data_IF_335675091871
#
_entry.id   IF_335675091871
#
_cell.length_a   1.000
_cell.length_b   1.000
_cell.length_c   1.000
_cell.angle_alpha   90.00
_cell.angle_beta   90.00
_cell.angle_gamma   90.00
#
_symmetry.space_group_name_H-M   'P 1'
#
loop_
_entity.id
_entity.type
_entity.pdbx_description
1 polymer ?
#
# COMPACT_ATOMS: atom_id res chain seq x y z
N UNK A 1 10.84 -6.40 26.93
CA UNK A 1 10.11 -6.77 26.24
C UNK A 1 9.54 -6.90 25.25
N UNK A 2 9.06 -8.05 24.57
CA UNK A 2 8.92 -8.65 23.45
C UNK A 2 7.75 -8.60 22.58
N UNK A 3 7.06 -7.74 22.17
CA UNK A 3 6.13 -8.19 21.65
C UNK A 3 5.85 -9.72 20.91
N UNK A 4 5.09 -10.26 21.50
CA UNK A 4 4.69 -11.43 21.09
C UNK A 4 4.15 -12.07 19.73
N UNK A 5 4.47 -12.73 18.74
CA UNK A 5 3.81 -12.93 17.76
C UNK A 5 3.74 -11.81 16.11
N UNK A 6 4.17 -10.88 16.71
CA UNK A 6 3.93 -9.76 15.74
C UNK A 6 5.26 -9.20 14.91
N UNK A 7 5.37 -9.80 13.47
CA UNK A 7 6.46 -8.96 12.85
C UNK A 7 5.91 -7.66 11.61
N UNK A 8 6.80 -6.78 11.60
CA UNK A 8 6.67 -5.62 10.96
C UNK A 8 7.27 -6.13 9.71
N UNK A 9 6.13 -6.46 8.10
CA UNK A 9 6.93 -6.47 6.78
C UNK A 9 6.84 -5.39 6.10
N UNK A 10 7.41 -4.44 5.66
CA UNK A 10 7.74 -3.65 4.82
C UNK A 10 7.14 -3.84 3.57
N UNK A 11 6.65 -3.28 3.12
CA UNK A 11 5.52 -3.37 1.66
C UNK A 11 5.97 -2.38 0.65
N UNK A 12 6.89 -2.91 -0.06
CA UNK A 12 6.96 -1.86 -1.12
C UNK A 12 6.36 -1.81 -2.49
N UNK A 13 5.60 -0.48 -3.11
CA UNK A 13 4.53 -0.01 -3.41
C UNK A 13 4.99 0.07 -4.71
N UNK A 14 5.41 -0.40 -5.95
CA UNK A 14 5.55 0.57 -7.11
C UNK A 14 4.49 0.45 -8.09
N UNK A 15 4.06 1.56 -9.02
CA UNK A 15 2.89 1.86 -9.84
C UNK A 15 3.31 2.76 -10.84
N UNK A 16 2.92 2.84 -11.59
CA UNK A 16 2.41 4.44 -12.52
C UNK A 16 1.44 5.06 -12.17
N UNK A 17 1.34 6.46 -11.94
CA UNK A 17 0.57 7.16 -11.45
C UNK A 17 0.38 8.27 -12.60
N UNK A 18 -0.91 8.90 -13.67
CA UNK A 18 -0.80 10.29 -14.21
C UNK A 18 -1.95 10.93 -12.91
N UNK A 19 -1.34 11.85 -13.32
CA UNK A 19 -1.93 13.03 -12.39
C UNK A 19 -2.52 14.02 -13.29
N UNK A 20 -3.71 14.51 -12.16
CA UNK A 20 -4.22 15.70 -12.77
C UNK A 20 -3.00 17.47 -13.31
N UNK A 21 -3.40 17.99 -14.39
CA UNK A 21 -2.66 19.01 -14.88
C UNK A 21 -2.56 19.66 -13.57
N UNK A 22 -1.18 20.48 -13.19
CA UNK A 22 -0.36 20.80 -12.14
C UNK A 22 -0.31 19.95 -10.91
N UNK A 23 -1.05 18.49 -10.69
CA UNK A 23 -0.58 18.13 -9.92
C UNK A 23 0.82 16.53 -10.28
N UNK A 24 1.54 16.81 -9.26
CA UNK A 24 2.86 15.89 -9.55
C UNK A 24 2.77 14.58 -7.80
N UNK A 25 3.89 14.06 -7.53
CA UNK A 25 4.38 13.05 -6.80
C UNK A 25 4.44 14.59 -5.58
N UNK A 26 5.22 15.62 -5.85
CA UNK A 26 5.33 16.69 -5.06
C UNK A 26 4.16 16.88 -4.07
N UNK A 27 2.58 16.78 -5.19
CA UNK A 27 1.45 17.49 -4.07
C UNK A 27 0.79 16.55 -3.55
N UNK A 28 0.90 15.24 -4.61
CA UNK A 28 -0.08 14.24 -4.50
C UNK A 28 0.54 13.20 -3.52
N UNK A 29 1.56 13.00 -3.44
CA UNK A 29 2.43 11.95 -2.75
C UNK A 29 2.06 11.62 -1.25
N UNK A 30 2.11 13.07 -0.74
CA UNK A 30 1.55 12.61 0.67
C UNK A 30 0.21 12.21 1.13
N UNK A 31 -0.92 12.21 0.24
CA UNK A 31 -2.29 11.92 0.15
C UNK A 31 -2.39 10.04 0.03
N UNK A 32 -1.29 9.42 -1.45
CA UNK A 32 -1.08 8.45 -1.45
C UNK A 32 -0.50 7.63 -0.60
N UNK A 33 0.63 8.31 -0.01
CA UNK A 33 1.29 7.89 1.37
C UNK A 33 0.03 7.40 2.66
N UNK A 34 -0.77 8.46 2.86
CA UNK A 34 -1.27 8.57 3.65
C UNK A 34 -2.73 7.37 3.39
N UNK A 35 -2.93 7.14 2.45
CA UNK A 35 -4.29 6.28 1.68
C UNK A 35 -3.53 4.51 1.91
N UNK A 36 -2.53 4.61 1.71
CA UNK A 36 -1.82 3.11 2.04
C UNK A 36 -1.70 3.07 3.31
N UNK A 37 -1.28 4.02 4.02
CA UNK A 37 -1.23 3.72 5.64
C UNK A 37 -2.47 3.49 6.36
N UNK A 38 -3.58 3.99 5.55
CA UNK A 38 -4.75 3.71 6.62
C UNK A 38 -5.38 2.33 5.85
N UNK A 39 -4.95 1.64 4.22
CA UNK A 39 -4.91 0.18 4.14
C UNK A 39 -4.44 -0.67 5.18
N UNK A 40 -3.13 -0.54 5.29
CA UNK A 40 -2.44 -1.00 6.23
C UNK A 40 -2.44 -1.64 7.79
N UNK A 41 -3.13 -0.02 8.00
CA UNK A 41 -3.78 -0.17 9.45
C UNK A 41 -4.82 -0.93 9.51
N UNK A 42 -5.80 -0.73 8.59
CA UNK A 42 -7.20 -1.68 8.53
C UNK A 42 -6.68 -3.14 8.23
N UNK A 43 -6.05 -3.06 7.67
CA UNK A 43 -5.53 -5.17 7.53
C UNK A 43 -4.88 -5.71 9.10
N UNK A 44 -3.74 -5.15 9.69
CA UNK A 44 -3.45 -4.45 10.63
C UNK A 44 -4.41 -5.06 12.07
N UNK A 45 -5.12 -4.18 11.84
CA UNK A 45 -6.66 -4.59 12.89
C UNK A 45 -7.13 -5.48 12.91
N UNK A 46 -7.28 -6.23 11.91
CA UNK A 46 -8.26 -7.41 11.27
C UNK A 46 -6.77 -8.84 11.36
N UNK A 47 -5.96 -8.65 11.95
CA UNK A 47 -4.30 -9.36 12.50
C UNK A 47 -5.04 -10.57 13.40
N UNK A 48 -5.58 -10.16 14.05
CA UNK A 48 -6.13 -11.02 15.29
C UNK A 48 -7.05 -12.31 15.03
N UNK A 49 -8.27 -11.99 14.06
CA UNK A 49 -9.08 -12.62 13.18
C UNK A 49 -8.78 -13.54 12.17
N UNK A 50 -7.81 -12.87 11.84
CA UNK A 50 -7.00 -13.67 10.30
C UNK A 50 -6.15 -14.47 10.67
N UNK A 51 -5.84 -15.77 9.82
CA UNK A 51 -5.19 -16.51 9.36
C UNK A 51 -3.93 -16.16 9.10
N UNK A 52 -4.36 -15.04 7.59
CA UNK A 52 -3.62 -14.78 6.78
C UNK A 52 -4.35 -12.74 6.67
N UNK A 53 -3.03 -12.13 6.50
CA UNK A 53 -3.51 -10.80 5.78
C UNK A 53 -2.90 -10.96 4.35
N UNK A 54 -4.08 -10.65 3.56
CA UNK A 54 -3.45 -10.56 2.18
C UNK A 54 -3.39 -8.73 1.63
N UNK A 55 -2.24 -8.54 1.30
CA UNK A 55 -2.23 -7.21 0.31
C UNK A 55 -2.39 -7.01 -1.15
N UNK A 56 -3.79 -6.78 -1.55
CA UNK A 56 -4.36 -6.26 -2.44
C UNK A 56 -4.13 -5.30 -3.86
N UNK A 57 -3.62 -5.48 -4.61
CA UNK A 57 -2.90 -5.03 -5.78
C UNK A 57 -4.44 -3.53 -5.63
N UNK A 58 -5.21 -4.69 -6.07
CA UNK A 58 -6.69 -3.67 -6.74
C UNK A 58 -7.08 -2.77 -5.30
N UNK A 59 -6.77 -2.85 -4.51
CA UNK A 59 -7.47 -2.48 -3.09
C UNK A 59 -6.20 -1.15 -2.71
N UNK A 60 -5.50 -1.53 -3.03
CA UNK A 60 -3.92 -0.25 -3.02
C UNK A 60 -4.20 0.74 -4.27
N UNK A 61 -4.23 -0.05 -5.55
CA UNK A 61 -5.17 1.01 -6.57
C UNK A 61 -6.63 1.51 -6.48
N UNK A 62 -7.44 1.15 -5.79
CA UNK A 62 -8.52 1.94 -5.68
C UNK A 62 -8.09 2.89 -4.42
N UNK A 63 -7.37 3.06 -3.74
CA UNK A 63 -7.33 3.97 -2.93
C UNK A 63 -6.07 5.02 -3.20
N UNK A 64 -5.53 5.26 -4.24
CA UNK A 64 -4.55 5.62 -4.61
C UNK A 64 -5.27 6.34 -5.97
N UNK A 65 -6.29 6.00 -6.54
CA UNK A 65 -6.97 6.94 -7.57
C UNK A 65 -8.20 7.48 -6.53
N UNK A 66 -8.76 7.57 -5.48
CA UNK A 66 -9.33 8.08 -4.52
C UNK A 66 -8.27 9.97 -4.04
N UNK A 67 -7.25 9.72 -3.94
CA UNK A 67 -6.25 10.67 -3.97
C UNK A 67 -6.27 12.23 -5.24
N UNK A 68 -6.31 12.75 -4.25
CA UNK A 68 -6.34 14.61 -5.25
C UNK A 68 -5.56 14.73 -6.16
N UNK A 69 -6.12 14.68 -7.24
CA UNK A 69 -4.95 14.81 -8.33
C UNK A 69 -4.55 13.55 -9.19
N UNK A 70 -5.22 12.06 -8.90
CA UNK A 70 -4.73 11.02 -9.63
C UNK A 70 -5.84 10.69 -10.16
N UNK A 71 -5.32 10.76 -11.59
CA UNK A 71 -6.63 10.53 -12.85
C UNK A 71 -6.33 8.65 -12.81
N UNK A 72 -5.21 8.25 -13.79
CA UNK A 72 -5.08 6.78 -13.77
C UNK A 72 -4.10 6.33 -12.80
N UNK A 73 -3.91 4.97 -12.77
CA UNK A 73 -2.48 4.17 -12.30
C UNK A 73 -2.53 2.36 -12.87
N UNK A 74 -1.34 2.61 -13.51
CA UNK A 74 -1.30 0.99 -13.57
C UNK A 74 0.15 0.40 -13.22
N UNK A 75 -0.10 -0.43 -13.63
CA UNK A 75 1.40 -1.34 -13.23
C UNK A 75 1.64 -1.30 -12.04
N UNK A 76 0.94 -1.73 -10.63
CA UNK A 76 0.89 -1.90 -9.91
C UNK A 76 1.58 -3.18 -9.29
N UNK A 77 2.67 -3.11 -8.50
CA UNK A 77 3.35 -4.19 -8.28
C UNK A 77 3.57 -3.77 -6.43
N UNK A 78 3.83 -5.16 -5.85
CA UNK A 78 4.18 -5.14 -4.64
C UNK A 78 5.30 -5.82 -4.61
N UNK A 79 6.24 -5.41 -3.67
CA UNK A 79 7.58 -6.02 -3.81
C UNK A 79 8.44 -6.87 -5.24
N UNK A 80 8.20 -5.43 -6.31
CA UNK A 80 8.51 -6.14 -7.76
C UNK A 80 7.41 -7.29 -8.06
N UNK A 81 6.56 -8.09 -7.27
CA UNK A 81 5.41 -8.62 -8.02
C UNK A 81 4.28 -8.27 -8.29
N UNK A 82 3.55 -8.14 -9.62
CA UNK A 82 2.54 -7.85 -9.94
C UNK A 82 1.25 -8.82 -9.23
N UNK A 83 1.16 -9.15 -8.06
CA UNK A 83 0.04 -10.13 -7.43
C UNK A 83 0.13 -9.65 -6.05
N UNK A 84 -0.95 -9.94 -5.86
CA UNK A 84 -0.94 -9.94 -4.18
C UNK A 84 -0.51 -10.59 -3.59
N UNK A 85 0.24 -10.03 -2.13
CA UNK A 85 0.84 -10.27 -1.47
C UNK A 85 0.39 -11.19 -0.48
N UNK A 86 0.50 -12.15 0.31
CA UNK A 86 0.19 -12.69 1.48
C UNK A 86 0.95 -12.90 2.36
N UNK A 87 0.20 -12.60 3.57
CA UNK A 87 1.60 -12.30 4.71
C UNK A 87 1.44 -13.38 5.41
N UNK A 88 2.37 -14.08 6.03
CA UNK A 88 2.14 -14.96 7.52
C UNK A 88 1.22 -15.06 8.48
N UNK A 89 1.12 -15.42 8.99
CA UNK A 89 -0.07 -14.75 10.86
C UNK A 89 0.43 -14.35 11.46
N UNK A 90 2.02 -14.19 11.45
CA UNK A 90 2.75 -12.69 12.36
C UNK A 90 3.20 -11.99 12.02
N UNK A 91 3.13 -11.68 10.54
CA UNK A 91 3.03 -10.38 9.88
C UNK A 91 1.98 -9.57 9.78
N UNK A 92 2.50 -8.50 10.16
CA UNK A 92 1.55 -6.69 9.43
C UNK A 92 2.28 -6.22 8.79
N UNK A 93 1.59 -5.47 8.22
CA UNK A 93 2.04 -4.63 6.48
C UNK A 93 2.39 -3.26 7.38
N UNK A 94 3.50 -2.76 6.85
CA UNK A 94 3.94 -1.37 7.01
C UNK A 94 4.35 -0.74 5.83
N UNK A 95 4.02 0.01 5.25
CA UNK A 95 4.63 0.53 4.31
C UNK A 95 5.88 1.06 4.20
N UNK A 96 6.66 1.05 3.06
CA UNK A 96 8.05 1.04 2.73
C UNK A 96 7.80 1.75 1.40
N UNK A 97 8.85 1.87 0.61
CA UNK A 97 9.09 2.70 -0.37
C UNK A 97 7.73 2.52 -1.14
N UNK A 98 6.97 3.84 -1.85
CA UNK A 98 6.04 4.17 -2.86
C UNK A 98 6.95 4.77 -4.19
N UNK A 99 6.91 4.49 -5.12
CA UNK A 99 7.66 5.45 -6.37
C UNK A 99 6.25 5.40 -7.11
N UNK A 100 5.60 6.37 -8.23
CA UNK A 100 5.21 6.40 -9.04
C UNK A 100 5.63 6.68 -10.26
N UNK A 101 6.56 5.73 -10.54
CA UNK A 101 7.18 5.26 -12.18
C UNK A 101 7.89 6.69 -12.77
N UNK A 102 7.98 7.41 -12.29
CA UNK A 102 9.22 8.72 -12.72
C UNK A 102 10.04 8.42 -12.24
#
# INVERSE_FOLDING_TARGET
>A
VTVDGTTQKEIQIETNIVYQTGWSWKTSGNYIEKAIDAYFQELAKNWASSDQLIVRISQIETRILDCAGVIDISNTKINGNAENLILESNFIPVRGSVTDGA
#
